data_IF_406913544760
#
_entry.id   IF_406913544760
#
_cell.length_a   1.000
_cell.length_b   1.000
_cell.length_c   1.000
_cell.angle_alpha   90.00
_cell.angle_beta   90.00
_cell.angle_gamma   90.00
#
_symmetry.space_group_name_H-M   'P 1'
#
loop_
_entity.id
_entity.type
_entity.pdbx_description
1 polymer ?
#
# COMPACT_ATOMS: atom_id res chain seq x y z
N UNK A 1 9.47 -13.29 -41.64
CA UNK A 1 9.65 -11.93 -40.85
C UNK A 1 8.84 -12.40 -39.40
N UNK A 2 9.62 -12.96 -38.30
CA UNK A 2 9.11 -13.05 -37.51
C UNK A 2 8.77 -11.95 -36.69
N UNK A 3 7.15 -11.27 -36.11
CA UNK A 3 6.97 -10.24 -34.84
C UNK A 3 8.14 -10.75 -34.25
N UNK A 4 8.90 -9.51 -34.11
CA UNK A 4 9.77 -9.16 -32.97
C UNK A 4 8.87 -8.85 -31.44
N UNK A 5 8.76 -9.63 -30.31
CA UNK A 5 7.20 -8.93 -29.29
C UNK A 5 8.46 -6.76 -28.96
N UNK A 6 7.11 -6.29 -29.11
CA UNK A 6 7.35 -5.51 -28.56
C UNK A 6 8.00 -5.49 -27.14
N UNK A 7 9.12 -4.58 -26.68
CA UNK A 7 9.29 -4.61 -25.29
C UNK A 7 8.40 -4.16 -24.40
N UNK A 8 7.96 -4.35 -23.24
CA UNK A 8 7.53 -4.16 -22.10
C UNK A 8 8.37 -4.32 -20.71
N UNK A 9 7.72 -3.29 -19.65
CA UNK A 9 8.22 -3.65 -18.37
C UNK A 9 7.62 -4.30 -17.87
N UNK A 10 6.40 -4.96 -17.97
CA UNK A 10 5.88 -6.29 -16.94
C UNK A 10 6.83 -6.91 -16.38
N UNK A 11 8.14 -7.05 -16.04
CA UNK A 11 8.81 -8.08 -15.10
C UNK A 11 8.79 -7.22 -14.15
N UNK A 12 8.77 -6.29 -14.14
CA UNK A 12 8.61 -5.04 -13.00
C UNK A 12 7.57 -5.34 -11.06
N UNK A 13 6.49 -6.19 -12.47
CA UNK A 13 5.19 -6.30 -11.65
C UNK A 13 5.68 -7.54 -10.19
N UNK A 14 6.46 -7.99 -11.04
CA UNK A 14 7.04 -9.07 -9.55
C UNK A 14 7.37 -8.59 -8.22
N UNK A 15 8.59 -7.00 -8.50
CA UNK A 15 8.43 -6.32 -7.49
C UNK A 15 7.34 -6.24 -7.10
N UNK A 16 6.20 -5.51 -7.43
CA UNK A 16 4.87 -5.03 -6.82
C UNK A 16 4.68 -5.89 -5.99
N UNK A 17 4.74 -7.44 -6.17
CA UNK A 17 4.23 -8.50 -5.63
C UNK A 17 5.66 -8.82 -4.30
N UNK A 18 6.32 -8.49 -4.45
CA UNK A 18 7.42 -8.76 -3.30
C UNK A 18 7.01 -7.80 -2.42
N UNK A 19 6.81 -6.42 -2.40
CA UNK A 19 6.41 -5.31 -1.81
C UNK A 19 5.38 -5.78 -1.25
N UNK A 20 3.55 -5.97 -1.87
CA UNK A 20 3.12 -6.17 -1.47
C UNK A 20 3.24 -7.78 -0.19
N UNK A 21 3.38 -8.78 -0.47
CA UNK A 21 4.14 -9.60 0.79
C UNK A 21 5.13 -9.06 1.95
N UNK A 22 5.63 -8.37 1.31
CA UNK A 22 6.22 -7.54 2.46
C UNK A 22 5.65 -6.52 3.58
N UNK A 23 4.68 -5.79 2.99
CA UNK A 23 3.88 -4.92 3.25
C UNK A 23 2.62 -6.04 4.66
N UNK A 24 1.97 -7.01 3.80
CA UNK A 24 0.75 -7.65 4.76
C UNK A 24 1.84 -8.71 5.50
N UNK A 25 2.88 -9.35 5.34
CA UNK A 25 3.92 -10.01 6.18
C UNK A 25 3.93 -9.05 7.73
N UNK A 26 4.95 -7.64 7.50
CA UNK A 26 4.76 -6.81 8.41
C UNK A 26 3.83 -6.27 9.35
N UNK A 27 2.46 -5.75 8.45
CA UNK A 27 1.43 -5.65 9.20
C UNK A 27 0.68 -7.54 10.34
N UNK A 28 0.98 -8.50 9.68
CA UNK A 28 0.65 -9.47 10.58
C UNK A 28 1.61 -9.46 12.16
N UNK A 29 3.26 -8.60 11.24
CA UNK A 29 3.64 -8.97 12.69
C UNK A 29 3.64 -7.79 13.62
N UNK A 30 3.54 -7.01 13.16
CA UNK A 30 2.63 -5.81 13.87
C UNK A 30 1.82 -5.96 15.06
N UNK A 31 0.17 -6.71 14.10
CA UNK A 31 -0.53 -7.08 14.48
C UNK A 31 -0.49 -7.84 15.70
N UNK A 32 0.23 -9.36 15.90
CA UNK A 32 0.82 -10.23 16.72
C UNK A 32 1.88 -10.01 18.02
N UNK A 33 2.82 -8.63 17.96
CA UNK A 33 3.86 -8.52 18.70
C UNK A 33 3.55 -7.17 18.84
N UNK A 34 2.58 -6.32 18.94
CA UNK A 34 2.63 -4.80 19.29
C UNK A 34 1.60 -4.67 20.28
N UNK A 35 1.46 -3.88 20.53
CA UNK A 35 0.24 -3.29 21.69
C UNK A 35 -0.37 -2.28 21.04
N UNK A 36 -1.90 -2.50 21.06
CA UNK A 36 -2.87 -1.76 20.56
C UNK A 36 -2.40 0.25 21.54
N UNK A 37 -2.35 1.45 20.10
CA UNK A 37 -2.47 3.08 20.51
C UNK A 37 -0.94 2.67 22.08
N UNK A 38 -0.51 2.32 21.80
CA UNK A 38 0.95 2.44 22.73
C UNK A 38 2.40 2.53 22.01
N UNK A 39 2.86 3.27 22.05
CA UNK A 39 4.49 4.03 21.74
C UNK A 39 5.13 2.72 22.10
N UNK A 40 6.23 2.29 21.58
CA UNK A 40 7.22 1.49 21.77
C UNK A 40 8.47 2.01 21.09
N UNK A 41 9.27 2.60 21.94
CA UNK A 41 10.64 3.54 21.70
C UNK A 41 11.81 2.33 20.96
N UNK A 42 11.81 3.12 19.94
CA UNK A 42 13.06 2.19 19.02
C UNK A 42 14.49 3.26 19.09
N UNK A 43 14.53 4.61 19.34
CA UNK A 43 15.39 5.42 19.30
C UNK A 43 14.43 6.37 20.34
N UNK A 44 15.20 6.48 21.36
CA UNK A 44 14.46 7.31 23.03
C UNK A 44 14.45 8.83 21.89
N UNK A 45 13.59 9.55 22.09
CA UNK A 45 13.01 10.81 21.70
C UNK A 45 12.86 11.15 20.32
N UNK A 46 13.09 10.15 19.20
CA UNK A 46 13.01 10.00 18.02
C UNK A 46 12.16 9.43 16.98
N UNK A 47 12.20 7.90 17.60
CA UNK A 47 11.45 6.79 16.86
C UNK A 47 10.58 6.07 17.41
N UNK A 48 9.34 5.72 17.70
CA UNK A 48 8.33 4.31 17.85
C UNK A 48 8.04 3.95 16.97
N UNK A 49 7.90 2.48 17.07
CA UNK A 49 6.77 1.51 16.78
C UNK A 49 5.09 2.20 17.48
N UNK A 50 4.25 1.84 16.68
CA UNK A 50 2.80 2.12 17.32
C UNK A 50 1.94 1.81 16.09
N UNK A 51 1.53 0.88 16.51
CA UNK A 51 -0.08 0.09 16.09
C UNK A 51 -1.05 0.96 16.05
N UNK A 52 -1.47 1.35 15.03
CA UNK A 52 -3.05 2.27 14.73
C UNK A 52 -3.60 1.73 13.68
N UNK A 53 -4.82 1.96 13.69
CA UNK A 53 -5.91 1.45 12.46
C UNK A 53 -6.31 2.96 11.78
N UNK A 54 -5.96 3.29 10.27
CA UNK A 54 -6.48 4.47 9.51
C UNK A 54 -7.86 4.16 8.93
N UNK A 55 -8.47 4.61 9.16
CA UNK A 55 -9.96 4.47 8.40
C UNK A 55 -10.28 5.34 7.10
N UNK A 56 -9.20 6.33 7.27
CA UNK A 56 -9.29 6.85 5.82
C UNK A 56 -9.77 8.18 6.25
N UNK A 57 -8.35 8.96 6.13
CA UNK A 57 -8.67 10.47 5.99
C UNK A 57 -7.06 10.03 6.50
N UNK A 58 -5.88 10.95 5.51
CA UNK A 58 -4.88 11.36 5.72
C UNK A 58 -5.35 12.70 6.08
N UNK A 59 -5.28 13.12 7.51
CA UNK A 59 -5.55 14.66 7.75
C UNK A 59 -7.09 14.49 8.56
N UNK A 60 -7.67 13.50 8.97
CA UNK A 60 -8.92 13.21 9.55
C UNK A 60 -10.15 14.30 8.49
N UNK A 61 -9.71 14.69 7.75
CA UNK A 61 -10.83 15.31 6.60
C UNK A 61 -11.92 14.95 6.31
N UNK A 62 -11.62 13.45 5.77
CA UNK A 62 -13.08 12.82 5.71
C UNK A 62 -13.09 11.30 7.16
N UNK A 63 -12.80 11.90 8.29
CA UNK A 63 -12.93 10.64 9.39
C UNK A 63 -14.11 10.13 9.75
N UNK A 64 -14.99 11.33 10.00
CA UNK A 64 -16.74 11.34 10.18
C UNK A 64 -17.26 11.33 8.99
N UNK A 65 -16.76 10.99 8.11
CA UNK A 65 -17.85 10.78 6.46
C UNK A 65 -18.39 10.16 6.10
N UNK A 66 -18.86 9.24 6.87
CA UNK A 66 -19.78 7.88 6.69
C UNK A 66 -19.31 7.15 6.10
N UNK A 67 -17.78 6.84 5.92
CA UNK A 67 -17.38 5.44 5.40
C UNK A 67 -16.50 5.42 3.97
N UNK A 68 -17.66 6.06 2.90
CA UNK A 68 -17.53 6.08 1.99
C UNK A 68 -16.25 5.87 1.15
N UNK A 69 -15.57 7.22 1.70
CA UNK A 69 -14.37 7.48 1.27
C UNK A 69 -13.27 6.03 1.49
N UNK A 70 -13.40 5.13 2.25
CA UNK A 70 -12.79 3.63 2.04
C UNK A 70 -12.85 3.30 0.53
N UNK A 71 -14.71 2.95 0.27
CA UNK A 71 -14.54 2.58 -1.24
C UNK A 71 -13.92 3.38 -2.32
N UNK A 72 -13.92 4.79 -2.52
CA UNK A 72 -14.28 5.98 -2.86
C UNK A 72 -12.19 5.88 -3.62
N UNK A 73 -11.43 5.58 -2.16
CA UNK A 73 -9.80 5.25 -2.26
C UNK A 73 -9.62 3.82 -3.18
N UNK A 74 -10.49 2.81 -2.48
CA UNK A 74 -9.88 1.39 -2.78
C UNK A 74 -9.97 1.62 -4.68
N UNK A 75 -11.03 2.21 -4.95
CA UNK A 75 -11.52 2.00 -6.66
C UNK A 75 -10.70 3.02 -7.24
N UNK A 76 -10.04 4.30 -6.65
CA UNK A 76 -8.72 4.80 -6.64
C UNK A 76 -7.31 4.08 -7.18
N UNK A 77 -7.33 3.21 -5.92
CA UNK A 77 -6.58 2.42 -5.87
C UNK A 77 -5.96 1.39 -7.05
N UNK A 78 -7.29 1.04 -7.56
CA UNK A 78 -7.57 0.00 -8.68
C UNK A 78 -7.29 0.25 -9.62
N UNK A 79 -7.88 1.45 -9.94
CA UNK A 79 -8.17 2.74 -11.16
C UNK A 79 -6.42 2.68 -11.62
N UNK A 80 -5.73 3.45 -10.46
CA UNK A 80 -4.09 3.90 -11.15
C UNK A 80 -3.16 2.98 -10.94
N UNK A 81 -3.98 1.74 -10.12
CA UNK A 81 -2.70 0.19 -10.61
C UNK A 81 -3.04 -0.35 -11.58
N UNK A 82 -4.27 -0.26 -12.56
CA UNK A 82 -4.66 -0.55 -13.61
C UNK A 82 -3.77 0.40 -14.69
N UNK A 83 -3.81 1.68 -14.22
CA UNK A 83 -3.20 2.67 -15.50
C UNK A 83 -1.63 2.80 -15.45
N UNK A 84 -1.18 2.50 -14.39
CA UNK A 84 0.53 2.25 -14.12
C UNK A 84 1.22 0.52 -14.93
N UNK A 85 0.20 -0.18 -14.75
CA UNK A 85 0.30 -1.94 -15.48
C UNK A 85 -0.15 -1.53 -17.15
N UNK A 86 -1.05 -0.79 -17.49
CA UNK A 86 -1.39 -0.72 -18.82
C UNK A 86 -0.19 0.32 -19.16
N UNK A 87 0.44 1.20 -18.64
CA UNK A 87 2.00 2.14 -19.01
C UNK A 87 3.14 1.08 -18.57
N UNK A 88 3.53 0.11 -17.95
CA UNK A 88 4.73 -0.31 -18.29
C UNK A 88 4.36 -1.47 -19.17
N UNK A 89 2.93 -2.17 -19.85
CA UNK A 89 3.02 -2.72 -20.98
C UNK A 89 3.01 -2.55 -22.02
N UNK A 90 2.59 -0.63 -21.84
CA UNK A 90 3.29 -0.07 -23.42
C UNK A 90 4.14 0.92 -23.73
N UNK A 91 5.27 0.60 -22.76
CA UNK A 91 6.87 0.65 -22.48
C UNK A 91 7.74 0.08 -23.86
#
# INVERSE_FOLDING_TARGET
MTPHPKPNALIWLLLSIAVIALDQWSKSWVLSSLPEYTAIPVIEGYWNWFRTYNTGAAFSFLSDAGGWQIWFFTALAVAISGLLGFWLWRT
#
